data_IF_685037769217
#
_entry.id   IF_685037769217
#
_cell.length_a   1.000
_cell.length_b   1.000
_cell.length_c   1.000
_cell.angle_alpha   90.00
_cell.angle_beta   90.00
_cell.angle_gamma   90.00
#
_symmetry.space_group_name_H-M   'P 1'
#
loop_
_entity.id
_entity.type
_entity.pdbx_description
1 polymer ?
#
# COMPACT_ATOMS: atom_id res chain seq x y z
N UNK A 1 -28.13 2.42 -35.19
CA UNK A 1 -26.62 2.42 -35.25
C UNK A 1 -26.19 3.86 -34.40
N UNK A 2 -26.45 4.11 -33.27
CA UNK A 2 -26.12 5.13 -32.40
C UNK A 2 -25.15 4.95 -30.87
N UNK A 3 -25.65 3.53 -30.17
CA UNK A 3 -24.97 2.96 -29.28
C UNK A 3 -23.87 2.88 -29.05
N UNK A 4 -22.90 2.44 -29.73
CA UNK A 4 -21.36 2.27 -30.10
C UNK A 4 -20.79 3.23 -29.82
N UNK A 5 -20.84 4.44 -30.60
CA UNK A 5 -20.18 5.94 -30.03
C UNK A 5 -20.46 6.79 -28.83
N UNK A 6 -21.17 6.46 -28.17
CA UNK A 6 -21.46 7.46 -26.96
C UNK A 6 -20.32 6.39 -26.03
N UNK A 7 -20.83 4.81 -25.81
CA UNK A 7 -19.54 4.24 -25.23
C UNK A 7 -18.55 4.80 -25.41
N UNK A 8 -18.17 4.47 -26.71
CA UNK A 8 -16.30 4.94 -26.96
C UNK A 8 -16.30 6.51 -26.62
N UNK A 9 -16.94 7.38 -26.32
CA UNK A 9 -17.29 9.00 -26.15
C UNK A 9 -16.90 8.56 -24.30
N UNK A 10 -17.80 7.80 -23.82
CA UNK A 10 -17.57 7.59 -22.62
C UNK A 10 -16.31 6.79 -21.86
N UNK A 11 -15.91 6.27 -22.87
CA UNK A 11 -14.39 5.03 -22.31
C UNK A 11 -13.23 6.13 -22.83
N UNK A 12 -13.12 6.90 -23.88
CA UNK A 12 -12.80 8.26 -23.83
C UNK A 12 -12.30 9.34 -22.88
N UNK A 13 -13.59 9.87 -22.62
CA UNK A 13 -13.95 11.01 -21.74
C UNK A 13 -13.37 10.62 -19.92
N UNK A 14 -13.26 9.14 -19.35
CA UNK A 14 -12.68 8.15 -18.38
C UNK A 14 -11.12 8.39 -18.79
N UNK A 15 -11.06 7.98 -19.77
CA UNK A 15 -9.22 7.91 -20.12
C UNK A 15 -9.18 9.29 -19.74
N UNK A 16 -9.16 10.48 -20.74
CA UNK A 16 -8.82 11.66 -20.47
C UNK A 16 -9.15 12.08 -19.25
N UNK A 17 -9.98 11.91 -18.16
CA UNK A 17 -10.40 11.84 -17.38
C UNK A 17 -9.12 11.77 -15.98
N UNK A 18 -8.79 10.15 -16.49
CA UNK A 18 -7.56 9.74 -15.31
C UNK A 18 -6.11 10.12 -15.98
N UNK A 19 -5.85 10.50 -17.49
CA UNK A 19 -4.48 11.50 -17.26
C UNK A 19 -4.92 12.99 -17.19
N UNK A 20 -6.12 13.82 -16.99
CA UNK A 20 -6.24 15.05 -16.61
C UNK A 20 -6.06 15.05 -15.35
N UNK A 21 -6.23 13.89 -14.35
CA UNK A 21 -6.09 13.64 -13.13
C UNK A 21 -4.28 13.77 -12.51
N UNK A 22 -3.61 13.92 -13.50
CA UNK A 22 -2.43 14.21 -13.64
C UNK A 22 -2.27 15.82 -13.66
N UNK A 23 -3.15 16.38 -13.03
CA UNK A 23 -2.88 18.00 -12.85
C UNK A 23 -1.86 18.25 -12.05
N UNK A 24 -0.75 18.53 -11.53
CA UNK A 24 0.20 19.04 -10.57
C UNK A 24 -0.82 20.07 -9.77
N UNK A 25 -1.33 19.11 -8.31
CA UNK A 25 -2.26 19.80 -7.34
C UNK A 25 -1.10 20.62 -7.01
N UNK A 26 -1.53 21.91 -7.27
CA UNK A 26 -1.18 23.74 -6.75
C UNK A 26 -1.44 23.75 -4.90
N UNK A 27 -1.79 22.57 -4.68
CA UNK A 27 -2.15 22.83 -3.11
C UNK A 27 -0.26 22.89 -2.64
N UNK A 28 -0.08 23.76 -1.80
CA UNK A 28 1.41 23.92 -1.44
C UNK A 28 1.61 22.31 -0.41
N UNK A 29 2.52 21.41 -0.44
CA UNK A 29 2.66 20.07 -0.35
C UNK A 29 3.38 20.90 1.46
N UNK A 30 1.96 20.50 2.18
CA UNK A 30 2.19 20.42 3.62
C UNK A 30 2.88 18.90 3.90
N UNK A 31 4.44 19.25 4.44
CA UNK A 31 5.44 18.43 5.03
C UNK A 31 4.98 17.44 5.86
N UNK A 32 4.65 16.43 5.67
CA UNK A 32 4.26 15.50 6.64
C UNK A 32 5.52 14.88 7.71
N UNK A 33 5.80 14.65 8.77
CA UNK A 33 6.51 14.33 9.88
C UNK A 33 7.52 13.60 9.81
N UNK A 34 7.82 12.77 8.78
CA UNK A 34 8.59 11.63 8.72
C UNK A 34 9.55 11.82 7.51
N UNK A 35 11.05 11.90 8.26
CA UNK A 35 11.68 11.84 6.80
C UNK A 35 11.85 10.69 6.28
N UNK A 36 12.78 10.11 5.31
CA UNK A 36 12.37 8.50 4.85
C UNK A 36 13.41 7.41 5.60
N UNK A 37 14.24 7.89 6.77
CA UNK A 37 14.49 7.01 7.85
C UNK A 37 13.94 6.89 8.92
N UNK A 38 13.07 7.90 8.96
CA UNK A 38 11.44 8.00 10.32
C UNK A 38 10.43 7.12 10.07
N UNK A 39 9.89 7.06 8.52
CA UNK A 39 8.98 5.68 8.44
C UNK A 39 9.17 4.80 8.78
N UNK A 40 8.09 4.17 9.80
CA UNK A 40 7.94 2.74 10.59
C UNK A 40 7.90 2.03 9.30
N UNK A 41 8.74 0.81 9.68
CA UNK A 41 9.35 -0.30 7.98
C UNK A 41 7.52 -1.30 7.90
N UNK A 42 6.74 -1.14 8.64
CA UNK A 42 5.58 -1.99 8.42
C UNK A 42 4.83 -0.86 7.75
N UNK A 43 4.87 0.38 8.27
CA UNK A 43 3.71 1.25 7.19
C UNK A 43 4.41 1.43 5.76
N UNK A 44 5.82 1.41 5.75
CA UNK A 44 6.30 1.71 4.11
C UNK A 44 5.94 0.70 3.10
N UNK A 45 6.57 -0.58 3.95
CA UNK A 45 6.04 -1.84 3.29
C UNK A 45 5.18 -2.29 2.87
N UNK A 46 3.81 -1.91 3.82
CA UNK A 46 2.86 -2.46 3.37
C UNK A 46 2.16 -1.63 1.98
N UNK A 47 2.52 -0.35 2.49
CA UNK A 47 2.26 0.90 0.78
C UNK A 47 2.80 -0.02 -0.20
N UNK A 48 4.21 -0.16 -0.09
CA UNK A 48 4.97 -0.65 -1.06
C UNK A 48 4.10 -2.09 -1.75
N UNK A 49 3.87 -3.17 -0.83
CA UNK A 49 3.52 -3.83 -0.67
C UNK A 49 2.17 -4.20 -1.51
N UNK A 50 1.51 -2.79 -1.06
CA UNK A 50 0.22 -3.13 -1.79
C UNK A 50 0.23 -2.62 -3.65
N UNK A 51 0.97 -1.88 -3.58
CA UNK A 51 1.78 -0.70 -4.99
C UNK A 51 1.87 -1.92 -5.58
N UNK A 52 3.03 -2.53 -5.45
CA UNK A 52 3.60 -4.39 -6.19
C UNK A 52 2.81 -5.36 -6.50
N UNK A 53 1.16 -5.86 -5.15
CA UNK A 53 0.28 -6.36 -5.31
C UNK A 53 -0.72 -5.86 -6.63
N UNK A 54 -1.01 -4.57 -6.63
CA UNK A 54 -2.10 -4.10 -7.15
C UNK A 54 -1.33 -4.07 -9.18
N UNK A 55 -0.10 -3.55 -9.11
CA UNK A 55 0.69 -3.35 -10.41
C UNK A 55 0.24 -4.87 -11.19
N UNK A 56 0.32 -5.65 -10.39
CA UNK A 56 0.79 -7.43 -11.17
C UNK A 56 -1.09 -7.77 -11.33
N UNK A 57 -1.99 -7.62 -10.12
CA UNK A 57 -3.01 -7.64 -10.84
C UNK A 57 -3.33 -7.16 -12.03
N UNK A 58 -3.13 -5.74 -12.40
CA UNK A 58 -3.27 -4.87 -13.52
C UNK A 58 -2.49 -5.09 -15.02
N UNK A 59 -1.27 -6.17 -14.87
CA UNK A 59 -0.71 -6.21 -15.62
C UNK A 59 -1.46 -7.83 -16.44
N UNK A 60 -2.64 -8.44 -15.09
CA UNK A 60 -3.25 -9.61 -15.77
C UNK A 60 -4.57 -9.29 -16.45
N UNK A 61 -4.70 -8.10 -16.53
CA UNK A 61 -5.82 -7.55 -17.20
C UNK A 61 -5.87 -7.00 -18.98
N UNK A 62 -7.03 -7.92 -19.68
CA UNK A 62 -6.66 -7.41 -20.86
C UNK A 62 -6.74 -6.10 -21.33
N UNK A 63 -5.68 -5.89 -21.73
CA UNK A 63 -5.49 -4.46 -22.04
C UNK A 63 -3.88 -3.70 -21.28
N UNK A 64 -4.09 -4.71 -20.06
CA UNK A 64 -2.68 -4.02 -19.32
C UNK A 64 -1.43 -4.25 -19.96
N UNK A 65 -0.68 -3.13 -19.31
CA UNK A 65 0.75 -2.25 -20.19
C UNK A 65 1.63 -3.61 -20.23
N UNK A 66 2.28 -3.65 -21.19
CA UNK A 66 3.20 -4.88 -21.55
C UNK A 66 4.42 -4.94 -20.25
N UNK A 67 4.99 -4.17 -19.87
CA UNK A 67 5.83 -3.85 -18.81
C UNK A 67 5.55 -3.63 -17.58
N UNK A 68 5.29 -4.66 -17.03
CA UNK A 68 4.14 -4.40 -14.97
C UNK A 68 4.80 -3.09 -14.45
N UNK A 69 4.33 -2.30 -14.18
CA UNK A 69 4.86 -0.87 -13.24
C UNK A 69 5.51 -1.64 -11.93
N UNK A 70 5.52 -3.05 -11.65
CA UNK A 70 6.64 -3.19 -10.41
C UNK A 70 7.56 -3.57 -11.13
N UNK A 71 8.36 -3.93 -12.30
CA UNK A 71 9.44 -4.16 -13.22
C UNK A 71 10.04 -2.93 -12.65
N UNK A 72 9.33 -1.93 -13.41
CA UNK A 72 9.99 -0.16 -13.49
C UNK A 72 10.53 0.03 -12.21
N UNK A 73 9.90 0.07 -11.37
CA UNK A 73 9.72 -0.18 -9.70
C UNK A 73 10.62 -0.73 -8.99
N UNK A 74 11.27 -1.80 -9.45
CA UNK A 74 12.63 -2.80 -8.68
C UNK A 74 13.80 -2.61 -9.85
N UNK A 75 13.64 -1.99 -11.18
CA UNK A 75 14.70 -2.02 -12.11
C UNK A 75 16.01 -1.08 -11.41
N UNK A 76 15.54 -0.28 -10.25
CA UNK A 76 17.34 0.06 -10.09
C UNK A 76 18.06 -0.56 -8.67
N UNK A 77 17.11 -1.77 -8.54
CA UNK A 77 17.58 -2.78 -7.26
C UNK A 77 18.73 -3.59 -8.09
N UNK A 78 18.29 -4.09 -9.22
CA UNK A 78 19.56 -4.99 -10.04
C UNK A 78 19.27 -6.25 -9.48
N UNK A 79 17.73 -6.79 -9.40
CA UNK A 79 17.32 -7.82 -8.99
C UNK A 79 17.30 -9.11 -10.06
N UNK A 80 17.79 -10.64 -9.75
CA UNK A 80 17.83 -11.49 -10.74
C UNK A 80 16.28 -11.65 -10.92
N UNK A 81 16.18 -12.29 -12.36
CA UNK A 81 14.75 -12.77 -12.23
C UNK A 81 14.21 -13.79 -11.00
N UNK A 82 14.97 -14.33 -10.74
CA UNK A 82 14.19 -15.01 -9.07
C UNK A 82 13.80 -14.10 -8.08
N UNK A 83 14.96 -12.88 -7.88
CA UNK A 83 14.67 -12.57 -6.68
C UNK A 83 14.11 -11.34 -6.70
N UNK A 84 13.40 -11.35 -8.50
CA UNK A 84 12.47 -10.19 -8.89
C UNK A 84 11.24 -11.13 -8.45
N UNK A 85 10.83 -12.23 -8.77
CA UNK A 85 9.58 -13.21 -8.02
C UNK A 85 9.43 -12.84 -6.68
N UNK A 86 10.56 -13.21 -6.30
CA UNK A 86 10.45 -13.42 -4.69
C UNK A 86 10.28 -12.43 -4.15
N UNK A 87 10.49 -11.27 -4.59
CA UNK A 87 9.62 -9.62 -4.28
C UNK A 87 8.15 -9.70 -4.55
N UNK A 88 7.81 -10.08 -5.40
CA UNK A 88 6.21 -10.26 -6.35
C UNK A 88 5.75 -11.11 -5.15
N UNK A 89 6.13 -12.74 -5.21
CA UNK A 89 5.60 -13.21 -4.07
C UNK A 89 5.80 -13.25 -2.82
N UNK A 90 6.41 -12.43 -2.25
CA UNK A 90 6.06 -11.59 -0.77
C UNK A 90 4.99 -10.83 -0.94
N UNK A 91 5.32 -10.01 -1.56
CA UNK A 91 4.19 -9.01 -1.56
C UNK A 91 2.53 -9.07 -1.87
N UNK A 92 2.64 -10.00 -2.81
CA UNK A 92 1.20 -10.99 -2.68
C UNK A 92 0.59 -11.68 -1.34
N UNK A 93 1.86 -12.56 -0.47
CA UNK A 93 1.10 -13.43 0.33
C UNK A 93 0.76 -12.53 1.59
N UNK A 94 1.76 -11.45 2.03
CA UNK A 94 2.02 -10.36 2.34
C UNK A 94 0.32 -9.72 2.56
N UNK A 95 -0.03 -9.13 1.33
CA UNK A 95 -1.33 -8.35 0.68
C UNK A 95 -3.03 -9.12 1.32
N UNK A 96 -2.35 -10.41 0.55
CA UNK A 96 -3.69 -11.56 0.90
C UNK A 96 -4.06 -11.95 2.74
N UNK A 97 -2.96 -12.24 3.37
CA UNK A 97 -3.18 -12.61 4.91
C UNK A 97 -3.44 -11.10 5.62
N UNK A 98 -2.93 -9.55 4.68
CA UNK A 98 -3.36 -8.72 5.13
C UNK A 98 -5.07 -7.91 5.32
N UNK A 99 -5.21 -8.18 3.53
CA UNK A 99 -6.47 -8.23 3.76
C UNK A 99 -7.73 -9.33 4.07
N UNK A 100 -7.38 -10.89 4.12
CA UNK A 100 -7.91 -11.59 5.21
C UNK A 100 -8.43 -11.23 6.82
N UNK A 101 -7.01 -10.35 7.34
CA UNK A 101 -7.14 -9.94 8.92
C UNK A 101 -8.34 -9.11 8.65
N UNK A 102 -8.08 -8.04 8.16
CA UNK A 102 -9.17 -6.80 7.49
C UNK A 102 -10.16 -7.09 6.81
N UNK A 103 -11.06 -8.06 6.48
CA UNK A 103 -12.14 -8.67 6.20
C UNK A 103 -12.36 -8.91 7.82
N UNK A 104 -11.94 -10.09 8.90
CA UNK A 104 -11.84 -10.29 10.13
C UNK A 104 -12.29 -9.50 10.98
N UNK A 105 -11.67 -8.39 10.59
CA UNK A 105 -11.59 -6.77 11.37
C UNK A 105 -12.82 -6.37 11.89
N UNK A 106 -13.43 -6.21 10.05
CA UNK A 106 -14.58 -5.49 9.79
C UNK A 106 -16.14 -6.06 10.76
N UNK A 107 -15.75 -7.38 10.73
CA UNK A 107 -16.83 -8.30 11.22
C UNK A 107 -16.74 -7.84 12.72
N UNK A 108 -15.70 -7.54 13.45
CA UNK A 108 -15.62 -7.37 14.89
C UNK A 108 -15.60 -5.74 15.02
N UNK A 109 -15.47 -4.75 14.27
CA UNK A 109 -15.86 -3.20 13.93
C UNK A 109 -17.98 -3.19 14.11
N UNK A 110 -18.12 -3.88 13.15
CA UNK A 110 -20.10 -4.21 13.50
C UNK A 110 -19.82 -4.29 14.42
N UNK A 111 -19.74 -5.35 15.26
CA UNK A 111 -20.08 -5.91 16.44
C UNK A 111 -20.06 -5.27 17.74
N UNK A 112 -18.97 -4.11 17.47
CA UNK A 112 -18.90 -3.25 18.54
C UNK A 112 -19.51 -2.08 18.23
N UNK A 113 -20.16 -1.88 17.01
CA UNK A 113 -20.87 -0.56 16.56
C UNK A 113 -22.38 -1.14 16.98
N UNK A 114 -22.36 -2.22 17.61
CA UNK A 114 -23.95 -2.74 18.31
C UNK A 114 -23.44 -2.97 19.94
N UNK A 115 -22.62 -3.38 20.14
CA UNK A 115 -22.25 -3.54 21.76
C UNK A 115 -20.74 -3.08 21.81
N UNK A 116 -21.13 -1.61 22.23
CA UNK A 116 -19.67 -1.17 22.68
C UNK A 116 -18.80 -1.36 23.87
N UNK A 117 -19.58 -2.28 24.68
CA UNK A 117 -18.88 -2.66 25.77
C UNK A 117 -18.60 -4.16 26.01
N UNK A 118 -18.53 -5.09 24.17
CA UNK A 118 -18.21 -6.48 24.02
C UNK A 118 -16.44 -6.21 24.37
N UNK A 119 -16.08 -6.83 25.57
CA UNK A 119 -14.87 -6.76 25.69
C UNK A 119 -14.14 -7.80 24.83
N UNK A 120 -14.98 -9.01 24.59
CA UNK A 120 -13.79 -9.98 23.66
C UNK A 120 -13.79 -9.49 22.33
N UNK A 121 -15.10 -8.92 22.19
CA UNK A 121 -14.67 -8.37 20.32
C UNK A 121 -14.04 -7.26 20.69
N UNK A 122 -13.90 -6.59 21.47
CA UNK A 122 -12.11 -5.39 21.30
C UNK A 122 -10.71 -6.07 21.58
N UNK A 123 -11.09 -7.67 22.77
CA UNK A 123 -9.88 -8.29 22.46
C UNK A 123 -9.05 -9.10 20.69
N UNK A 124 -10.12 -9.20 20.20
CA UNK A 124 -10.25 -10.13 18.96
C UNK A 124 -10.18 -8.88 17.62
N UNK A 125 -10.65 -7.86 17.86
CA UNK A 125 -10.04 -6.27 17.54
C UNK A 125 -8.88 -6.24 17.41
N UNK A 126 -8.28 -5.91 18.69
CA UNK A 126 -6.58 -6.07 19.20
C UNK A 126 -5.64 -6.93 18.21
N UNK A 127 -6.40 -7.97 18.41
CA UNK A 127 -5.58 -9.14 18.11
C UNK A 127 -5.20 -8.97 16.29
N UNK A 128 -6.58 -8.86 15.96
CA UNK A 128 -6.88 -9.30 14.11
C UNK A 128 -5.29 -7.84 13.79
N UNK A 129 -5.52 -7.15 14.58
CA UNK A 129 -4.54 -5.25 14.21
C UNK A 129 -3.37 -6.21 14.42
N UNK A 130 -2.83 -6.60 15.47
CA UNK A 130 -1.39 -7.25 15.38
C UNK A 130 -1.23 -8.24 14.38
N UNK A 131 -2.01 -8.94 14.08
CA UNK A 131 -1.73 -10.14 13.22
C UNK A 131 -2.24 -9.80 11.49
N UNK A 132 -2.36 -8.73 11.53
CA UNK A 132 -2.09 -7.61 10.12
C UNK A 132 -0.97 -7.05 9.98
N UNK A 133 -0.47 -6.50 11.07
CA UNK A 133 0.78 -5.92 11.00
C UNK A 133 2.20 -6.60 10.98
N UNK A 134 1.73 -7.90 11.57
CA UNK A 134 2.72 -9.02 11.33
C UNK A 134 2.72 -9.57 10.23
N UNK A 135 1.91 -9.37 9.58
CA UNK A 135 1.74 -10.05 7.91
C UNK A 135 2.72 -9.67 7.13
N UNK A 136 2.79 -8.32 7.41
CA UNK A 136 3.98 -7.31 6.74
C UNK A 136 5.29 -7.44 7.24
N UNK A 137 5.04 -7.52 8.17
CA UNK A 137 6.69 -7.39 8.83
C UNK A 137 7.58 -9.06 8.41
N UNK A 138 6.85 -10.11 8.47
CA UNK A 138 6.56 -11.06 8.02
C UNK A 138 7.51 -11.87 6.44
N UNK A 139 6.52 -10.57 6.26
CA UNK A 139 6.71 -10.66 4.41
C UNK A 139 7.91 -9.82 4.30
N UNK A 140 8.69 -8.62 5.15
CA UNK A 140 9.51 -8.27 5.12
C UNK A 140 11.06 -8.95 5.47
N UNK A 141 10.78 -9.62 6.46
CA UNK A 141 11.57 -11.10 6.95
C UNK A 141 12.34 -12.24 5.89
N UNK A 142 11.06 -12.17 5.26
CA UNK A 142 11.33 -13.08 3.62
C UNK A 142 12.02 -12.62 3.34
N UNK A 143 11.72 -11.36 2.69
CA UNK A 143 12.69 -10.59 1.89
C UNK A 143 14.30 -10.56 2.26
N UNK A 144 14.35 -10.36 3.37
CA UNK A 144 15.42 -9.65 3.84
C UNK A 144 16.70 -11.23 3.98
N UNK A 145 15.85 -12.53 3.80
CA UNK A 145 16.60 -13.80 3.81
C UNK A 145 16.71 -13.93 2.23
N UNK A 146 15.90 -13.63 1.43
CA UNK A 146 15.91 -14.11 -0.28
C UNK A 146 16.79 -13.36 -0.97
N UNK A 147 17.02 -11.60 -0.84
CA UNK A 147 17.73 -10.95 -1.16
C UNK A 147 19.12 -10.79 -0.72
N UNK A 148 19.50 -10.70 0.90
CA UNK A 148 20.67 -10.81 1.37
C UNK A 148 20.54 -8.85 2.08
N UNK A 149 21.65 -9.02 3.05
CA UNK A 149 21.73 -7.85 3.43
C UNK A 149 21.84 -6.39 1.77
N UNK A 150 22.77 -6.32 1.41
CA UNK A 150 23.09 -5.16 0.34
C UNK A 150 21.97 -5.14 -0.64
N UNK A 151 21.02 -5.95 -1.15
CA UNK A 151 19.81 -5.75 -1.91
C UNK A 151 19.04 -5.73 -1.18
N UNK A 152 18.80 -6.00 -0.32
CA UNK A 152 17.46 -5.82 0.95
C UNK A 152 17.51 -4.49 0.83
N UNK A 153 19.14 -3.64 1.58
CA UNK A 153 19.22 -2.16 2.06
C UNK A 153 19.39 -1.50 0.47
N UNK A 154 19.42 -1.75 -0.64
CA UNK A 154 19.14 -0.63 -1.74
C UNK A 154 17.98 -1.43 -1.84
N UNK A 155 16.68 -2.41 -1.60
CA UNK A 155 15.20 -2.12 -2.04
C UNK A 155 14.71 -0.99 -1.17
N UNK A 156 15.25 -1.29 0.10
CA UNK A 156 14.60 -0.42 1.76
C UNK A 156 14.98 1.09 1.38
N UNK A 157 16.06 1.38 0.62
CA UNK A 157 16.10 3.17 0.26
C UNK A 157 15.17 2.99 -0.62
N UNK A 158 15.01 2.58 -1.74
CA UNK A 158 14.25 2.79 -2.84
C UNK A 158 12.57 2.71 -2.60
N UNK A 159 11.95 2.28 -1.22
CA UNK A 159 10.60 2.21 -0.68
C UNK A 159 10.63 3.14 -0.49
N UNK A 160 11.88 3.32 0.48
CA UNK A 160 11.71 4.42 1.32
C UNK A 160 11.19 5.37 0.53
N UNK A 161 12.05 5.59 -0.15
CA UNK A 161 12.25 7.12 -0.94
C UNK A 161 10.91 7.32 -1.93
N UNK A 162 10.49 6.08 -2.20
CA UNK A 162 8.94 6.21 -2.94
C UNK A 162 8.35 6.07 -2.43
N UNK A 163 7.82 5.77 -1.10
CA UNK A 163 6.71 5.60 -0.76
C UNK A 163 6.32 7.05 0.70
N UNK A 164 7.88 7.57 0.77
CA UNK A 164 7.37 8.63 1.65
C UNK A 164 7.37 9.94 0.97
N UNK A 165 7.87 10.09 -0.48
CA UNK A 165 7.24 11.19 -1.30
C UNK A 165 5.38 10.91 -1.39
N UNK A 166 4.98 10.05 -1.61
CA UNK A 166 3.64 9.61 -1.83
C UNK A 166 2.65 9.81 -0.83
N UNK A 167 3.72 9.49 0.77
CA UNK A 167 2.37 9.64 2.23
C UNK A 167 2.33 11.43 2.32
N UNK A 168 1.04 11.21 1.92
CA UNK A 168 -0.02 12.41 2.24
C UNK A 168 -0.45 12.14 3.51
N UNK A 169 0.49 12.64 4.95
CA UNK A 169 0.11 12.16 5.99
C UNK A 169 -0.81 13.60 6.51
N UNK A 170 -1.97 13.69 6.12
CA UNK A 170 -2.92 15.04 6.70
C UNK A 170 -2.07 15.43 8.14
N UNK A 171 -1.81 16.70 8.21
CA UNK A 171 -1.07 17.45 9.38
C UNK A 171 -2.69 18.55 10.22
N UNK A 172 -2.67 17.60 10.90
CA UNK A 172 -3.60 18.76 11.90
C UNK A 172 -3.76 20.07 11.67
N UNK A 173 -4.50 20.93 11.32
CA UNK A 173 -4.00 22.37 11.46
C UNK A 173 -3.06 22.80 12.76
N UNK A 174 -2.07 24.08 12.68
CA UNK A 174 -1.60 24.85 13.62
C UNK A 174 -2.35 25.32 14.26
N UNK A 175 -2.57 24.81 15.72
CA UNK A 175 -3.69 25.71 17.00
C UNK A 175 -4.06 23.97 17.54
N UNK A 176 -4.21 23.45 17.05
CA UNK A 176 -4.89 22.10 17.84
C UNK A 176 -3.93 21.16 18.73
N UNK A 177 -4.00 20.93 19.94
CA UNK A 177 -3.46 20.26 20.57
C UNK A 177 -3.21 18.59 19.94
N UNK A 178 -2.25 18.39 20.16
CA UNK A 178 -1.74 16.34 19.77
C UNK A 178 -2.98 15.42 20.23
N UNK A 179 -2.96 14.55 19.42
CA UNK A 179 -4.37 13.50 20.00
C UNK A 179 -3.61 13.25 21.21
N UNK A 180 -4.09 13.29 22.61
CA UNK A 180 -4.10 12.70 23.58
C UNK A 180 -3.98 10.90 23.55
N UNK A 181 -2.67 10.42 22.80
CA UNK A 181 -2.51 9.18 23.16
C UNK A 181 -3.40 8.41 24.66
N UNK A 182 -4.73 7.98 24.36
CA UNK A 182 -4.89 6.66 25.29
C UNK A 182 -4.03 6.00 26.12
N UNK A 183 -4.22 5.39 27.17
CA UNK A 183 -3.49 4.79 28.14
C UNK A 183 -4.77 3.73 28.26
#
# INVERSE_FOLDING_TARGET
>A
MRARSCYLLLVAALALAALQGQAPSSIPRSVPYFTPEEAPEVLVYRIFFRVLATAQIVAQLPGGDKEPAAARLLSPVGLTPQEHQAVLAAASSAIEEMDENTRAMSEQIQELRQNPANAEAKARLSSATRARDAAISKGVEKLRKSLGPEKFERLDRLVRVHVTQNLSVYTLPPGLPPPRGGR
#
